data_IF_771679626789
#
_entry.id   IF_771679626789
#
_cell.length_a   1.000
_cell.length_b   1.000
_cell.length_c   1.000
_cell.angle_alpha   90.00
_cell.angle_beta   90.00
_cell.angle_gamma   90.00
#
_symmetry.space_group_name_H-M   'P 1'
#
loop_
_entity.id
_entity.type
_entity.pdbx_description
1 polymer ?
#
# COMPACT_ATOMS: atom_id res chain seq x y z
N UNK A 1 3.35 -3.59 23.51
CA UNK A 1 4.09 -2.54 22.83
C UNK A 1 4.48 -1.20 24.27
N UNK A 2 5.02 -0.52 25.56
CA UNK A 2 5.13 0.21 26.21
C UNK A 2 6.05 1.45 25.39
N UNK A 3 5.71 1.43 24.20
CA UNK A 3 6.15 2.99 23.20
C UNK A 3 5.36 3.95 24.05
N UNK A 4 5.33 4.95 24.43
CA UNK A 4 4.54 6.14 24.13
C UNK A 4 4.07 6.64 23.06
N UNK A 5 2.62 6.89 23.08
CA UNK A 5 1.84 8.14 21.99
C UNK A 5 2.74 8.92 21.06
N UNK A 6 3.05 8.43 19.76
CA UNK A 6 3.90 9.81 19.11
C UNK A 6 2.58 11.11 18.97
N UNK A 7 3.16 12.02 19.43
CA UNK A 7 3.06 13.40 19.20
C UNK A 7 2.16 13.20 17.69
N UNK A 8 0.96 13.31 17.70
CA UNK A 8 0.43 14.07 16.23
C UNK A 8 1.34 15.37 15.30
N UNK A 9 1.61 15.18 14.41
CA UNK A 9 2.21 16.29 13.73
C UNK A 9 1.27 16.64 12.69
N UNK A 10 0.86 18.04 12.66
CA UNK A 10 0.28 18.19 11.33
C UNK A 10 0.69 18.28 10.25
N UNK A 11 0.23 17.92 9.09
CA UNK A 11 0.65 18.06 7.56
C UNK A 11 1.00 19.12 7.34
N UNK A 12 2.24 19.10 6.43
CA UNK A 12 2.68 20.36 6.01
C UNK A 12 1.93 21.60 5.34
N UNK A 13 1.48 22.71 5.58
CA UNK A 13 0.49 23.43 5.33
C UNK A 13 -0.42 23.94 6.29
N UNK A 14 -0.45 22.72 7.52
CA UNK A 14 -1.91 22.93 8.58
C UNK A 14 -2.71 22.39 7.62
N UNK A 15 -3.97 22.13 8.23
CA UNK A 15 -5.45 21.57 7.75
C UNK A 15 -5.94 22.15 6.74
N UNK A 16 -6.52 21.30 5.50
CA UNK A 16 -6.40 21.89 4.37
C UNK A 16 -7.52 20.60 3.82
N UNK A 17 -8.37 21.08 2.85
CA UNK A 17 -8.99 19.96 2.32
C UNK A 17 -7.86 19.01 1.05
N UNK A 18 -8.08 17.97 1.06
CA UNK A 18 -7.02 17.10 0.31
C UNK A 18 -7.45 17.00 -0.90
N UNK A 19 -7.05 17.35 -2.23
CA UNK A 19 -7.03 17.30 -3.48
C UNK A 19 -6.54 16.87 -4.70
N UNK A 20 -6.47 15.94 -5.37
CA UNK A 20 -5.67 15.62 -6.45
C UNK A 20 -4.89 16.50 -6.99
N UNK A 21 -5.33 17.90 -7.24
CA UNK A 21 -4.96 18.36 -8.43
C UNK A 21 -3.50 19.26 -7.31
N UNK A 22 -3.72 19.60 -6.24
CA UNK A 22 -2.57 20.32 -5.31
C UNK A 22 -2.09 19.08 -4.91
N UNK A 23 -2.18 18.05 -4.11
CA UNK A 23 -1.48 16.88 -3.45
C UNK A 23 -0.57 16.04 -4.55
N UNK A 24 -1.57 15.27 -5.55
CA UNK A 24 -1.03 14.05 -6.35
C UNK A 24 -0.35 14.74 -7.48
N UNK A 25 -1.08 15.52 -8.33
CA UNK A 25 -0.65 16.13 -9.68
C UNK A 25 0.89 17.11 -9.58
N UNK A 26 1.02 17.79 -8.61
CA UNK A 26 2.31 17.81 -9.02
C UNK A 26 3.72 16.68 -8.75
N UNK A 27 3.27 15.79 -7.94
CA UNK A 27 3.88 14.17 -7.82
C UNK A 27 4.16 13.44 -9.53
N UNK A 28 3.11 14.10 -9.88
CA UNK A 28 2.97 12.93 -11.36
C UNK A 28 3.70 14.38 -12.74
N UNK A 29 3.63 15.27 -12.29
CA UNK A 29 3.74 16.57 -13.40
C UNK A 29 5.69 16.19 -12.97
N UNK A 30 5.93 15.96 -11.60
CA UNK A 30 7.37 16.18 -11.48
C UNK A 30 7.84 14.83 -12.25
N UNK A 31 7.79 13.39 -11.69
CA UNK A 31 8.08 12.16 -11.81
C UNK A 31 7.97 11.55 -13.08
N UNK A 32 6.24 11.37 -13.43
CA UNK A 32 6.12 10.86 -14.21
C UNK A 32 5.77 11.10 -16.40
N UNK A 33 5.18 12.48 -15.83
CA UNK A 33 4.74 12.68 -17.18
C UNK A 33 5.87 13.08 -18.38
N UNK A 34 7.33 12.78 -17.74
CA UNK A 34 8.14 12.69 -18.31
C UNK A 34 8.29 11.47 -19.68
N UNK A 35 7.36 10.30 -19.37
CA UNK A 35 7.15 9.50 -19.82
C UNK A 35 5.75 9.47 -20.57
N UNK A 36 4.88 9.41 -19.21
CA UNK A 36 3.48 9.27 -19.47
C UNK A 36 2.74 10.41 -19.74
N UNK A 37 3.41 11.12 -20.89
CA UNK A 37 2.65 12.55 -21.59
C UNK A 37 2.01 12.53 -22.93
N UNK A 38 1.03 11.38 -23.03
CA UNK A 38 0.10 10.69 -23.96
C UNK A 38 1.07 10.48 -25.20
N UNK A 39 1.96 10.49 -25.32
CA UNK A 39 2.41 10.49 -26.93
C UNK A 39 3.49 9.12 -26.85
N UNK A 40 2.90 7.95 -26.77
CA UNK A 40 3.28 7.04 -26.98
C UNK A 40 2.34 5.67 -26.15
N UNK A 41 2.95 4.48 -26.11
CA UNK A 41 2.52 3.41 -25.42
C UNK A 41 1.76 3.64 -23.71
N UNK A 42 2.40 4.40 -23.26
CA UNK A 42 2.25 4.70 -22.01
C UNK A 42 0.67 5.80 -21.85
N UNK A 43 0.20 5.59 -20.94
CA UNK A 43 -1.54 6.27 -20.78
C UNK A 43 -0.75 8.00 -20.24
N UNK A 44 -2.06 8.68 -20.70
CA UNK A 44 -1.55 10.10 -20.30
C UNK A 44 -1.78 10.77 -18.38
N UNK A 45 -0.77 11.15 -18.14
CA UNK A 45 -0.71 11.12 -16.65
C UNK A 45 -0.32 12.85 -16.60
N UNK A 46 -0.64 14.15 -17.91
CA UNK A 46 -0.51 15.48 -17.38
C UNK A 46 -1.87 15.91 -17.06
N UNK A 47 -1.77 17.14 -16.18
CA UNK A 47 -3.18 17.61 -15.34
C UNK A 47 -3.57 18.22 -16.51
N UNK A 48 -5.02 19.44 -16.19
CA UNK A 48 -5.97 20.06 -16.58
C UNK A 48 -6.63 19.27 -17.57
N UNK A 49 -6.21 18.48 -18.62
CA UNK A 49 -7.92 17.49 -18.92
C UNK A 49 -8.91 17.03 -18.61
N UNK A 50 -10.08 17.83 -18.22
CA UNK A 50 -11.09 16.58 -17.44
C UNK A 50 -12.18 16.28 -18.45
N UNK A 51 -12.80 15.25 -18.11
CA UNK A 51 -13.69 14.36 -18.90
C UNK A 51 -15.01 15.29 -18.63
N UNK A 52 -16.42 15.08 -19.23
CA UNK A 52 -17.49 15.69 -19.29
C UNK A 52 -17.91 15.86 -17.48
N UNK A 53 -18.03 14.70 -16.79
CA UNK A 53 -18.23 14.56 -15.36
C UNK A 53 -17.47 15.86 -14.56
N UNK A 54 -16.39 16.22 -15.16
CA UNK A 54 -15.08 17.27 -14.29
C UNK A 54 -13.96 16.39 -13.86
N UNK A 55 -13.93 15.27 -13.71
CA UNK A 55 -12.46 14.12 -13.59
C UNK A 55 -11.36 14.49 -14.54
N UNK A 56 -10.32 14.89 -13.78
CA UNK A 56 -9.30 15.08 -14.50
C UNK A 56 -8.62 13.53 -15.19
N UNK A 57 -8.31 13.76 -16.41
CA UNK A 57 -7.68 12.49 -17.49
C UNK A 57 -6.60 11.80 -16.15
N UNK A 58 -5.78 12.61 -15.94
CA UNK A 58 -4.38 12.09 -14.75
C UNK A 58 -5.03 10.96 -13.88
N UNK A 59 -6.34 11.60 -13.32
CA UNK A 59 -7.21 10.88 -12.24
C UNK A 59 -8.15 9.55 -12.76
N UNK A 60 -8.39 9.76 -13.85
CA UNK A 60 -9.13 8.32 -14.33
C UNK A 60 -7.66 7.43 -14.55
N UNK A 61 -6.28 7.65 -15.27
CA UNK A 61 -5.90 6.72 -15.83
C UNK A 61 -5.00 6.24 -14.35
N UNK A 62 -5.20 7.05 -13.76
CA UNK A 62 -4.50 6.44 -12.57
C UNK A 62 -4.98 6.09 -11.30
N UNK A 63 -6.23 6.11 -11.08
CA UNK A 63 -7.11 5.37 -10.90
C UNK A 63 -7.39 3.46 -10.31
N UNK A 64 -7.16 3.19 -11.72
CA UNK A 64 -7.25 1.55 -11.98
C UNK A 64 -5.99 1.09 -11.23
N UNK A 65 -5.19 1.63 -10.46
CA UNK A 65 -3.70 0.91 -10.03
C UNK A 65 -4.16 1.45 -8.34
N UNK A 66 -5.32 1.71 -7.90
CA UNK A 66 -5.08 2.11 -6.62
C UNK A 66 -6.38 1.49 -5.89
N UNK A 67 -6.37 0.33 -5.33
CA UNK A 67 -7.64 0.07 -4.76
C UNK A 67 -8.22 0.68 -3.94
N UNK A 68 -9.30 0.93 -3.73
CA UNK A 68 -10.21 1.83 -3.49
C UNK A 68 -11.18 0.96 -3.13
N UNK A 69 -12.62 1.63 -2.24
CA UNK A 69 -13.57 1.36 -1.77
C UNK A 69 -14.75 2.62 -2.81
N UNK A 70 -15.17 1.77 -3.49
CA UNK A 70 -16.47 2.41 -4.70
C UNK A 70 -17.85 2.20 -4.18
N UNK A 71 -18.50 3.07 -5.00
CA UNK A 71 -19.82 2.85 -4.39
C UNK A 71 -20.49 1.29 -5.37
N UNK A 72 -19.53 0.93 -5.87
CA UNK A 72 -19.86 -0.31 -6.27
C UNK A 72 -19.38 -1.66 -5.70
N UNK A 73 -18.34 -0.87 -5.10
CA UNK A 73 -17.54 -2.29 -4.42
C UNK A 73 -18.58 -3.56 -3.88
N UNK A 74 -18.27 -4.48 -3.66
CA UNK A 74 -19.06 -5.73 -3.01
C UNK A 74 -18.45 -5.02 -1.35
N UNK A 75 -19.99 -5.24 -1.15
CA UNK A 75 -20.33 -5.03 0.59
C UNK A 75 -20.64 -6.16 1.55
N UNK A 76 -19.04 -7.11 1.05
CA UNK A 76 -18.56 -8.14 1.70
C UNK A 76 -17.57 -7.95 2.56
N UNK A 77 -17.48 -8.95 3.67
CA UNK A 77 -16.47 -8.88 4.63
C UNK A 77 -14.94 -8.43 3.49
N UNK A 78 -13.99 -7.57 4.25
CA UNK A 78 -12.92 -6.68 3.55
C UNK A 78 -11.64 -7.89 4.21
N UNK A 79 -11.19 -8.15 3.25
CA UNK A 79 -9.74 -8.90 3.85
C UNK A 79 -8.65 -7.86 4.75
N UNK A 80 -7.81 -7.94 5.55
CA UNK A 80 -7.30 -7.27 6.45
C UNK A 80 -5.84 -6.89 4.91
N UNK A 81 -5.96 -5.34 5.38
CA UNK A 81 -5.02 -4.42 4.04
C UNK A 81 -5.55 -4.26 3.26
N UNK A 82 -6.82 -4.72 2.57
CA UNK A 82 -7.49 -4.81 1.32
C UNK A 82 -7.56 -3.74 0.46
N UNK A 83 -7.56 -3.01 1.37
CA UNK A 83 -7.55 -0.95 0.47
C UNK A 83 -6.56 -0.11 1.28
N UNK A 84 -5.43 -0.76 1.60
CA UNK A 84 -4.03 -0.09 2.17
C UNK A 84 -3.33 0.48 1.22
N UNK A 85 -2.39 1.02 1.13
CA UNK A 85 -1.41 1.35 0.55
C UNK A 85 -0.09 0.84 -0.04
N UNK A 86 0.01 -0.15 0.61
CA UNK A 86 0.75 -1.21 0.37
C UNK A 86 0.35 -2.30 -0.53
N UNK A 87 -1.08 -2.40 -1.03
CA UNK A 87 -1.57 -3.80 -1.31
C UNK A 87 -2.29 -3.08 -2.93
N UNK A 88 -1.95 -1.51 -3.06
CA UNK A 88 -2.44 -1.11 -4.48
C UNK A 88 -0.92 -1.07 -5.19
N UNK A 89 -1.64 -1.50 -6.50
CA UNK A 89 -0.59 -1.90 -7.48
C UNK A 89 0.48 -0.44 -7.90
N UNK A 90 -0.04 0.78 -7.92
CA UNK A 90 1.18 1.73 -8.47
C UNK A 90 1.75 1.80 -6.80
N UNK A 91 1.91 2.02 -5.39
CA UNK A 91 2.69 1.75 -4.66
C UNK A 91 3.77 0.16 -4.89
N UNK A 92 3.44 -0.53 -4.73
CA UNK A 92 3.86 -2.14 -5.30
C UNK A 92 5.09 -1.52 -6.48
N UNK A 93 4.02 -1.14 -7.56
CA UNK A 93 5.41 -0.92 -9.23
C UNK A 93 6.29 0.34 -8.86
N UNK A 94 5.84 1.19 -8.00
CA UNK A 94 6.80 2.20 -7.59
C UNK A 94 8.06 1.40 -6.81
N UNK A 95 7.55 1.04 -5.66
CA UNK A 95 8.85 0.59 -4.96
C UNK A 95 9.45 -0.57 -5.52
N UNK A 96 9.06 -1.68 -6.62
CA UNK A 96 9.57 -2.52 -7.51
C UNK A 96 10.81 -1.40 -8.29
N UNK A 97 10.43 -0.34 -8.13
CA UNK A 97 11.71 0.44 -9.41
C UNK A 97 11.14 0.74 -10.99
N UNK A 98 9.55 0.92 -10.72
CA UNK A 98 9.48 1.76 -12.34
C UNK A 98 10.42 2.29 -12.94
N UNK A 99 11.03 2.26 -13.74
CA UNK A 99 11.99 3.23 -14.57
C UNK A 99 12.70 3.70 -13.36
N UNK A 100 13.07 3.55 -12.29
CA UNK A 100 13.73 4.11 -11.17
C UNK A 100 13.04 5.56 -10.96
N UNK A 101 12.29 5.62 -11.41
CA UNK A 101 11.25 6.69 -10.62
C UNK A 101 11.76 6.86 -9.28
N UNK A 102 12.05 8.24 -8.38
CA UNK A 102 12.10 8.23 -7.26
C UNK A 102 11.69 9.09 -6.96
N UNK A 103 10.66 9.32 -5.41
CA UNK A 103 9.61 10.10 -4.61
C UNK A 103 10.69 10.06 -3.75
N UNK A 104 10.49 11.68 -3.40
CA UNK A 104 10.69 12.09 -1.92
C UNK A 104 9.79 11.55 -0.99
N UNK A 105 10.63 11.42 0.53
CA UNK A 105 9.31 11.20 1.77
C UNK A 105 8.58 11.89 1.88
N UNK A 106 8.17 12.76 1.46
CA UNK A 106 7.08 14.14 1.52
C UNK A 106 5.90 13.75 0.64
N UNK A 107 6.34 13.37 -0.66
CA UNK A 107 5.85 12.90 -2.30
C UNK A 107 5.07 11.64 -1.80
N UNK A 108 6.31 10.43 -0.75
CA UNK A 108 5.53 9.12 -1.10
C UNK A 108 4.34 9.27 0.56
N UNK A 109 4.45 10.37 1.02
CA UNK A 109 3.23 10.39 2.01
C UNK A 109 2.08 11.00 1.76
N UNK A 110 2.04 11.90 0.49
CA UNK A 110 0.55 12.01 -0.42
C UNK A 110 0.41 11.17 -0.94
N UNK A 111 1.28 10.22 -1.35
CA UNK A 111 0.43 9.08 -2.51
C UNK A 111 -0.25 8.22 -1.25
N UNK A 112 0.36 8.01 0.01
CA UNK A 112 -0.10 7.10 0.98
C UNK A 112 -1.18 7.71 1.31
N UNK A 113 -1.27 8.81 1.82
CA UNK A 113 -2.84 9.73 2.29
C UNK A 113 -3.88 9.66 1.35
N UNK A 114 -3.37 10.00 -0.07
CA UNK A 114 -4.35 9.69 -0.91
C UNK A 114 -5.03 8.18 -0.95
N UNK A 115 -4.32 7.92 -1.02
CA UNK A 115 -4.92 6.09 -1.09
C UNK A 115 -5.38 5.45 0.40
N UNK A 116 -5.56 6.68 1.36
CA UNK A 116 -6.20 6.04 3.05
C UNK A 116 -7.46 7.01 2.79
N UNK A 117 -7.21 7.97 2.28
CA UNK A 117 -8.58 8.71 2.10
C UNK A 117 -9.78 8.66 0.74
N UNK A 118 -9.31 7.29 0.68
CA UNK A 118 -9.91 6.60 -0.45
C UNK A 118 -9.85 7.53 -1.86
N UNK A 119 -8.56 7.47 -2.50
CA UNK A 119 -8.28 7.90 -3.51
C UNK A 119 -9.47 9.16 -4.10
N UNK A 120 -9.46 10.33 -3.42
CA UNK A 120 -10.09 11.54 -3.57
C UNK A 120 -9.53 12.46 -4.88
N UNK A 121 -10.92 13.06 -5.77
CA UNK A 121 -10.45 13.93 -6.67
C UNK A 121 -10.44 14.98 -6.34
N UNK A 122 -11.74 15.35 -5.78
CA UNK A 122 -11.64 16.29 -5.08
C UNK A 122 -12.16 16.48 -3.35
N UNK A 123 -11.35 16.70 -2.74
CA UNK A 123 -11.09 16.79 -1.08
C UNK A 123 -12.17 17.87 -0.98
N UNK A 124 -12.84 19.03 -1.46
CA UNK A 124 -13.96 19.84 -0.91
C UNK A 124 -14.93 19.53 -1.43
N UNK A 125 -16.12 20.60 -0.62
CA UNK A 125 -17.25 19.97 -1.12
C UNK A 125 -17.78 21.07 -1.93
N UNK A 126 -18.72 20.25 -2.87
CA UNK A 126 -19.10 21.43 -4.44
C UNK A 126 -20.52 20.98 -4.29
N UNK A 127 -21.32 22.37 -3.63
CA UNK A 127 -22.67 22.33 -3.42
C UNK A 127 -23.20 22.34 -4.72
N UNK A 128 -22.97 22.51 -6.32
CA UNK A 128 -23.06 21.86 -7.39
C UNK A 128 -23.66 20.43 -7.80
N UNK A 129 -22.53 19.67 -6.77
CA UNK A 129 -22.99 18.38 -7.16
C UNK A 129 -23.72 17.51 -6.20
N UNK A 130 -24.75 18.44 -5.34
CA UNK A 130 -25.78 18.21 -4.39
C UNK A 130 -26.88 18.25 -5.15
N UNK A 131 -26.70 19.49 -6.16
CA UNK A 131 -28.31 19.93 -6.72
C UNK A 131 -28.37 18.60 -7.89
N UNK A 132 -27.56 17.62 -8.56
CA UNK A 132 -27.73 16.63 -9.75
C UNK A 132 -28.03 15.38 -8.83
N UNK A 133 -28.12 15.53 -7.68
CA UNK A 133 -28.45 14.04 -7.27
C UNK A 133 -29.63 14.12 -5.98
N UNK A 134 -30.73 12.90 -6.30
CA UNK A 134 -31.65 12.65 -5.40
C UNK A 134 -32.03 12.76 -4.32
N UNK A 135 -30.85 13.31 -3.63
CA UNK A 135 -30.28 13.77 -1.97
C UNK A 135 -30.84 14.95 -1.98
N UNK A 136 -31.54 15.67 -2.12
CA UNK A 136 -32.39 16.97 -2.67
C UNK A 136 -32.84 16.85 -1.00
N UNK A 137 -32.52 18.43 -0.10
CA UNK A 137 -32.75 18.26 1.13
C UNK A 137 -32.10 17.91 2.42
N UNK A 138 -30.94 17.03 1.81
CA UNK A 138 -29.88 17.04 2.75
C UNK A 138 -28.76 18.23 2.69
N UNK A 139 -28.84 18.97 4.14
CA UNK A 139 -28.11 20.23 4.10
C UNK A 139 -26.84 19.09 4.57
N UNK A 140 -25.91 18.81 3.61
CA UNK A 140 -24.19 18.51 4.13
C UNK A 140 -23.31 19.77 4.87
N UNK A 141 -23.62 20.93 4.33
CA UNK A 141 -22.58 22.09 4.61
C UNK A 141 -23.02 22.60 6.27
N UNK A 142 -24.67 22.41 6.27
CA UNK A 142 -25.09 22.66 7.76
C UNK A 142 -24.35 21.58 8.79
N UNK A 143 -24.64 20.33 8.24
CA UNK A 143 -24.01 19.35 8.77
C UNK A 143 -22.85 19.26 9.17
N UNK A 144 -21.74 19.61 8.04
CA UNK A 144 -20.05 19.71 8.12
C UNK A 144 -19.83 20.51 8.91
N UNK A 145 -20.73 21.89 8.92
CA UNK A 145 -20.02 23.31 10.19
C UNK A 145 -20.78 22.36 12.17
N UNK A 146 -22.01 21.71 11.63
CA UNK A 146 -22.19 21.48 13.30
C UNK A 146 -21.06 20.24 13.43
N UNK A 147 -20.97 19.34 13.11
CA UNK A 147 -19.72 18.13 13.02
C UNK A 147 -18.15 18.87 13.58
N UNK A 148 -17.96 19.76 13.07
CA UNK A 148 -16.87 20.84 12.90
C UNK A 148 -16.71 21.83 14.10
N UNK A 149 -17.93 22.26 14.65
CA UNK A 149 -17.74 23.03 15.50
C UNK A 149 -17.76 21.85 16.91
N UNK A 150 -18.88 20.92 16.89
CA UNK A 150 -18.64 19.42 17.49
C UNK A 150 -17.44 18.91 18.21
N UNK A 151 -16.54 18.96 17.09
CA UNK A 151 -15.73 17.85 17.14
C UNK A 151 -13.95 18.75 16.93
N UNK A 152 -14.44 19.83 16.54
CA UNK A 152 -12.59 20.19 16.02
C UNK A 152 -12.53 21.91 16.37
N UNK A 153 -13.20 21.81 17.62
CA UNK A 153 -13.29 23.28 18.00
C UNK A 153 -13.73 24.84 17.85
N UNK A 154 -14.64 24.01 16.98
CA UNK A 154 -15.52 25.84 16.41
C UNK A 154 -15.26 26.65 15.20
N UNK A 155 -14.48 26.15 15.02
CA UNK A 155 -13.54 26.99 13.66
C UNK A 155 -14.54 26.35 12.72
N UNK A 156 -15.53 27.00 11.99
CA UNK A 156 -16.34 26.76 11.41
C UNK A 156 -15.53 26.93 9.93
N UNK A 157 -16.04 26.03 9.05
CA UNK A 157 -15.03 25.84 7.59
C UNK A 157 -16.23 26.35 6.91
N UNK A 158 -15.65 27.95 6.25
CA UNK A 158 -15.92 28.25 5.14
C UNK A 158 -15.57 27.80 4.10
N UNK A 159 -16.88 27.03 3.17
CA UNK A 159 -16.51 25.89 2.23
C UNK A 159 -16.34 27.10 1.16
N UNK A 160 -16.88 28.56 1.22
CA UNK A 160 -16.58 28.92 0.03
C UNK A 160 -15.55 29.53 -0.22
N UNK A 161 -15.16 29.89 1.24
CA UNK A 161 -13.30 30.56 1.58
C UNK A 161 -12.52 29.04 0.48
N UNK A 162 -12.57 27.85 1.29
CA UNK A 162 -12.08 26.77 0.94
C UNK A 162 -11.76 26.70 -0.77
N UNK A 163 -13.03 27.19 -1.50
CA UNK A 163 -12.86 26.60 -3.10
C UNK A 163 -12.16 27.93 -3.90
N UNK A 164 -12.40 29.24 -3.24
CA UNK A 164 -11.71 30.67 -3.41
C UNK A 164 -10.07 30.22 -3.11
N UNK A 165 -9.62 29.55 -1.96
CA UNK A 165 -8.31 29.32 -1.84
C UNK A 165 -7.93 28.29 -2.63
N UNK A 166 -8.64 27.11 -3.05
CA UNK A 166 -8.35 26.19 -3.92
C UNK A 166 -8.39 26.71 -5.46
N UNK A 167 -8.75 27.86 -5.92
CA UNK A 167 -9.01 27.85 -7.25
C UNK A 167 -7.54 29.06 -7.26
N UNK A 168 -7.41 29.90 -6.07
CA UNK A 168 -6.52 30.75 -6.16
C UNK A 168 -5.07 29.82 -6.15
N UNK A 169 -4.82 28.75 -5.33
CA UNK A 169 -3.72 27.45 -5.54
C UNK A 169 -3.64 27.28 -6.81
N UNK A 170 -4.67 26.96 -7.40
CA UNK A 170 -4.10 26.00 -8.51
C UNK A 170 -4.03 27.22 -10.00
N UNK A 171 -4.29 28.68 -9.77
CA UNK A 171 -4.19 29.67 -10.74
C UNK A 171 -2.27 30.04 -10.34
N UNK A 172 -2.33 29.70 -8.61
CA UNK A 172 -0.71 30.52 -8.77
C UNK A 172 0.35 29.16 -8.70
N UNK A 173 -0.16 27.76 -9.44
CA UNK A 173 0.55 26.84 -9.16
C UNK A 173 1.87 26.79 -10.02
N UNK A 174 3.19 27.06 -9.93
CA UNK A 174 3.93 27.58 -11.10
C UNK A 174 4.14 26.28 -12.04
N UNK A 175 4.83 26.51 -13.16
CA UNK A 175 5.50 25.15 -13.98
C UNK A 175 6.46 24.60 -13.18
N UNK A 176 5.50 23.01 -13.54
CA UNK A 176 6.42 21.89 -12.79
C UNK A 176 7.22 21.21 -13.49
N UNK A 177 8.64 21.10 -14.16
CA UNK A 177 9.59 20.67 -15.22
C UNK A 177 9.57 19.40 -14.41
N UNK A 178 9.24 18.47 -15.67
CA UNK A 178 9.44 16.71 -15.59
C UNK A 178 10.84 16.46 -15.32
N UNK A 179 11.45 15.42 -14.72
CA UNK A 179 12.68 15.12 -14.09
C UNK A 179 12.49 13.44 -14.91
N UNK A 180 13.05 13.44 -16.34
CA UNK A 180 13.71 12.53 -16.44
C UNK A 180 14.09 11.33 -15.58
N UNK A 181 13.73 10.67 -15.10
CA UNK A 181 14.59 9.18 -14.50
C UNK A 181 16.07 9.25 -15.29
N UNK A 182 16.68 9.10 -14.25
CA UNK A 182 18.24 8.52 -14.52
C UNK A 182 17.98 6.59 -15.20
N UNK A 183 18.27 6.57 -16.13
CA UNK A 183 18.70 4.96 -16.50
C UNK A 183 19.63 4.55 -16.01
N UNK A 184 18.92 3.92 -15.38
CA UNK A 184 19.63 2.69 -14.18
C UNK A 184 19.88 1.56 -14.91
N UNK A 185 21.31 1.02 -15.30
CA UNK A 185 21.65 -0.20 -15.81
C UNK A 185 20.44 -1.34 -15.20
N UNK A 186 20.06 -1.68 -15.40
CA UNK A 186 19.18 -3.55 -15.01
C UNK A 186 19.92 -3.51 -13.86
N UNK A 187 19.68 -3.74 -12.57
CA UNK A 187 20.74 -4.24 -11.44
C UNK A 187 20.88 -5.70 -11.85
N UNK A 188 22.23 -5.94 -12.23
CA UNK A 188 22.64 -7.19 -12.63
C UNK A 188 22.18 -8.34 -11.26
N UNK A 189 21.24 -9.03 -11.73
CA UNK A 189 20.70 -9.73 -10.32
C UNK A 189 21.98 -10.19 -10.21
N UNK A 190 22.46 -10.15 -8.51
CA UNK A 190 23.59 -10.79 -8.70
C UNK A 190 23.22 -12.35 -8.06
N UNK A 191 23.01 -13.11 -8.60
CA UNK A 191 23.08 -14.35 -8.94
C UNK A 191 24.01 -15.14 -7.17
N UNK A 192 23.19 -15.31 -6.24
CA UNK A 192 24.19 -16.14 -5.23
C UNK A 192 23.92 -16.98 -5.74
N UNK A 193 25.14 -17.42 -5.52
CA UNK A 193 25.30 -19.44 -5.39
C UNK A 193 25.23 -20.03 -4.59
N UNK A 194 24.58 -20.86 -3.96
CA UNK A 194 25.04 -21.81 -3.06
C UNK A 194 25.29 -23.48 -3.30
N UNK A 195 26.02 -23.87 -3.25
CA UNK A 195 25.81 -24.97 -4.00
C UNK A 195 24.97 -26.35 -3.76
N UNK A 196 24.37 -26.36 -4.72
CA UNK A 196 23.20 -27.71 -4.95
C UNK A 196 21.76 -26.53 -4.56
N UNK A 197 21.66 -25.83 -4.46
CA UNK A 197 20.10 -24.80 -3.95
C UNK A 197 19.74 -24.44 -5.41
N UNK A 198 18.33 -24.54 -5.95
CA UNK A 198 17.71 -25.03 -4.54
C UNK A 198 17.91 -26.68 -4.74
N UNK A 199 17.48 -27.31 -3.45
CA UNK A 199 17.71 -28.82 -3.26
C UNK A 199 16.80 -29.44 -3.52
N UNK A 200 17.16 -30.48 -4.48
CA UNK A 200 16.30 -31.49 -4.77
C UNK A 200 16.04 -32.25 -3.19
N UNK A 201 15.01 -32.90 -3.19
CA UNK A 201 14.28 -33.51 -2.35
C UNK A 201 15.36 -34.50 -1.79
N UNK A 202 15.91 -35.58 -2.87
CA UNK A 202 16.87 -36.56 -2.37
C UNK A 202 18.47 -35.77 -1.19
N UNK A 203 18.16 -34.73 -2.12
CA UNK A 203 19.70 -34.29 -1.19
C UNK A 203 19.32 -33.24 0.03
N UNK A 204 18.02 -33.51 0.08
CA UNK A 204 17.85 -32.96 1.80
C UNK A 204 17.57 -34.56 2.82
N UNK A 205 17.41 -35.59 1.96
CA UNK A 205 17.74 -36.78 2.72
C UNK A 205 18.70 -37.00 2.98
N UNK A 206 19.95 -36.96 2.27
CA UNK A 206 21.17 -37.21 2.22
C UNK A 206 21.24 -35.67 3.48
N UNK A 207 21.30 -34.98 3.64
CA UNK A 207 21.88 -33.99 4.58
C UNK A 207 20.99 -34.25 5.85
N UNK A 208 20.00 -35.44 5.87
CA UNK A 208 19.47 -35.76 7.13
C UNK A 208 19.24 -37.10 7.36
N UNK A 209 20.77 -37.44 6.73
CA UNK A 209 21.12 -39.13 6.47
C UNK A 209 20.98 -39.90 8.25
N UNK A 210 21.91 -38.69 9.09
CA UNK A 210 22.42 -38.72 10.46
C UNK A 210 21.44 -38.68 11.43
N UNK A 211 20.51 -37.97 11.12
CA UNK A 211 19.13 -38.02 11.92
C UNK A 211 18.55 -38.92 12.61
N UNK A 212 18.25 -39.29 13.40
CA UNK A 212 17.13 -40.63 13.78
C UNK A 212 15.82 -40.27 13.48
N UNK A 213 15.55 -39.08 13.51
CA UNK A 213 14.12 -38.80 13.47
C UNK A 213 13.82 -37.51 12.77
N UNK A 214 13.22 -37.63 11.35
CA UNK A 214 13.27 -36.33 10.70
C UNK A 214 11.74 -36.14 10.40
N UNK A 215 10.75 -36.48 10.82
CA UNK A 215 9.58 -36.10 11.10
C UNK A 215 9.10 -36.60 12.30
N UNK A 216 8.53 -35.52 13.63
CA UNK A 216 7.97 -35.74 14.59
C UNK A 216 6.68 -35.27 14.80
N UNK A 217 5.64 -36.19 15.45
CA UNK A 217 4.10 -35.68 15.81
C UNK A 217 4.24 -35.64 16.85
N UNK A 218 3.22 -34.24 17.78
CA UNK A 218 3.42 -34.10 18.71
C UNK A 218 2.15 -33.74 19.38
N UNK A 219 1.19 -34.60 19.76
CA UNK A 219 -0.10 -34.15 20.37
C UNK A 219 0.05 -32.76 21.57
N UNK A 220 -0.39 -31.69 21.08
CA UNK A 220 -0.76 -30.83 22.50
C UNK A 220 -1.47 -30.50 23.08
N UNK A 221 -2.16 -31.41 22.76
CA UNK A 221 -3.72 -31.80 24.07
C UNK A 221 -4.62 -32.73 23.30
N UNK A 222 -5.07 -33.18 23.89
CA UNK A 222 -6.26 -34.53 23.67
C UNK A 222 -6.77 -34.18 22.38
N UNK A 223 -6.44 -35.18 21.63
CA UNK A 223 -7.09 -34.95 19.79
C UNK A 223 -6.46 -33.68 18.81
N UNK A 224 -5.66 -32.83 19.79
CA UNK A 224 -4.86 -32.07 18.75
C UNK A 224 -3.20 -32.38 18.57
N UNK A 225 -3.02 -33.03 17.24
CA UNK A 225 -1.68 -32.44 16.92
C UNK A 225 -0.85 -31.62 15.77
N UNK A 226 0.13 -31.89 15.87
CA UNK A 226 0.84 -30.88 15.50
C UNK A 226 2.30 -31.89 14.69
N UNK A 227 2.41 -31.66 13.29
CA UNK A 227 3.92 -32.25 12.97
C UNK A 227 4.73 -31.31 12.67
N UNK A 228 6.05 -31.75 12.92
CA UNK A 228 7.16 -31.24 12.42
C UNK A 228 8.01 -32.06 11.70
N UNK A 229 8.55 -31.59 11.08
CA UNK A 229 9.90 -31.54 9.83
C UNK A 229 11.10 -31.04 10.39
N UNK A 230 12.03 -32.04 10.03
CA UNK A 230 13.32 -32.03 10.70
C UNK A 230 14.12 -31.03 9.24
N UNK A 231 14.43 -29.50 9.63
CA UNK A 231 15.24 -28.71 8.70
C UNK A 231 16.62 -29.30 8.99
N UNK A 232 17.55 -29.42 7.90
CA UNK A 232 19.12 -29.08 8.08
C UNK A 232 19.72 -28.37 8.65
N UNK A 233 20.82 -28.40 8.65
CA UNK A 233 22.25 -27.24 8.69
C UNK A 233 22.51 -27.02 7.48
N UNK A 234 22.51 -26.03 7.16
CA UNK A 234 23.22 -25.80 5.54
C UNK A 234 22.78 -24.14 5.32
N UNK A 235 23.39 -23.78 4.07
CA UNK A 235 23.20 -22.66 3.63
C UNK A 235 21.83 -22.54 2.17
N UNK A 236 21.08 -21.76 2.02
CA UNK A 236 20.25 -20.85 1.01
C UNK A 236 20.40 -19.33 0.85
N UNK A 237 19.56 -19.47 -0.52
CA UNK A 237 19.40 -18.73 -0.96
C UNK A 237 17.94 -18.19 -0.42
N UNK A 238 17.76 -16.78 0.27
CA UNK A 238 16.35 -16.32 0.44
C UNK A 238 16.16 -15.27 -0.17
N UNK A 239 14.70 -14.86 -0.40
CA UNK A 239 13.91 -13.94 -1.68
C UNK A 239 14.56 -14.12 -2.95
N UNK A 240 13.40 -13.02 -3.89
CA UNK A 240 13.64 -13.23 -5.23
C UNK A 240 13.41 -12.32 -5.51
N UNK A 241 13.83 -11.86 -7.14
CA UNK A 241 14.08 -10.84 -7.50
C UNK A 241 12.91 -10.57 -8.73
N UNK A 242 11.88 -11.55 -7.99
CA UNK A 242 10.41 -11.98 -9.42
C UNK A 242 9.60 -12.06 -8.15
N UNK A 243 9.73 -11.63 -6.91
CA UNK A 243 8.65 -11.69 -6.20
C UNK A 243 7.98 -10.46 -5.92
N UNK A 244 7.63 -10.23 -4.54
CA UNK A 244 6.65 -8.65 -4.18
C UNK A 244 8.36 -8.16 -3.67
N UNK A 245 8.02 -6.67 -3.41
CA UNK A 245 8.98 -5.47 -2.97
C UNK A 245 9.90 -6.28 -2.12
N UNK A 246 9.36 -6.91 -0.90
CA UNK A 246 9.61 -7.14 0.28
C UNK A 246 10.41 -8.16 0.35
N UNK A 247 10.55 -8.97 -0.61
CA UNK A 247 11.19 -10.47 -0.94
C UNK A 247 13.08 -10.03 -1.38
N UNK A 248 13.23 -8.98 -1.81
CA UNK A 248 14.66 -8.84 -2.31
C UNK A 248 15.43 -7.69 -1.64
N UNK A 249 16.44 -7.22 -1.85
CA UNK A 249 17.58 -8.33 -2.39
C UNK A 249 17.45 -9.41 -1.71
N UNK A 250 17.83 -10.78 -3.02
CA UNK A 250 17.90 -11.90 -2.62
C UNK A 250 19.36 -12.08 -1.50
N UNK A 251 19.43 -13.19 -0.76
CA UNK A 251 20.24 -12.91 0.85
C UNK A 251 20.91 -14.41 0.81
N UNK A 252 22.27 -14.32 1.08
CA UNK A 252 22.43 -15.86 1.12
C UNK A 252 22.44 -16.01 3.33
N UNK A 253 21.86 -17.08 3.42
CA UNK A 253 21.43 -17.70 4.91
C UNK A 253 21.89 -18.64 5.06
N UNK A 254 22.52 -18.66 6.30
CA UNK A 254 22.89 -19.76 6.81
C UNK A 254 22.17 -19.96 8.10
N UNK A 255 21.92 -21.65 7.84
CA UNK A 255 21.20 -22.46 9.38
C UNK A 255 22.48 -23.00 10.15
N UNK A 256 23.20 -22.87 11.01
CA UNK A 256 24.07 -23.57 12.07
C UNK A 256 23.63 -24.49 12.15
N UNK A 257 22.37 -24.82 12.64
CA UNK A 257 22.06 -26.33 13.01
C UNK A 257 20.48 -26.69 13.21
N UNK A 258 20.45 -27.62 12.56
CA UNK A 258 18.92 -28.60 12.47
C UNK A 258 18.16 -28.09 13.53
N UNK A 259 17.00 -27.76 12.93
CA UNK A 259 15.89 -27.38 13.84
C UNK A 259 14.58 -28.15 13.60
N UNK A 260 13.76 -28.08 14.62
CA UNK A 260 12.25 -28.59 14.20
C UNK A 260 11.16 -27.39 13.60
N UNK A 261 10.71 -27.57 12.17
CA UNK A 261 9.45 -26.98 12.21
C UNK A 261 8.18 -27.04 11.55
N UNK A 262 7.37 -26.81 12.05
CA UNK A 262 5.62 -27.20 11.69
C UNK A 262 5.84 -27.64 10.26
N UNK A 263 5.49 -28.86 10.22
CA UNK A 263 4.83 -28.91 8.16
C UNK A 263 3.75 -27.82 7.61
N UNK A 264 2.67 -27.83 8.85
CA UNK A 264 2.17 -26.66 8.00
C UNK A 264 1.92 -25.74 9.06
N UNK A 265 1.13 -24.75 8.66
CA UNK A 265 0.76 -23.52 9.35
C UNK A 265 -0.48 -23.45 10.62
N UNK A 266 -0.17 -22.95 11.88
CA UNK A 266 -0.50 -22.97 13.08
C UNK A 266 -2.09 -23.10 12.70
N UNK A 267 -2.95 -24.08 12.98
CA UNK A 267 -4.06 -23.68 13.22
C UNK A 267 -5.37 -23.20 14.11
N UNK A 268 -6.11 -22.86 13.96
CA UNK A 268 -7.16 -21.63 14.78
C UNK A 268 -6.92 -22.94 16.24
N UNK A 269 -7.30 -24.20 15.69
CA UNK A 269 -7.54 -25.18 16.63
C UNK A 269 -6.58 -25.36 17.92
N UNK A 270 -5.09 -25.21 17.26
CA UNK A 270 -3.93 -25.85 17.78
C UNK A 270 -3.52 -24.71 18.63
N UNK A 271 -3.42 -23.21 18.00
CA UNK A 271 -3.63 -21.57 18.77
C UNK A 271 -4.22 -21.57 20.08
N UNK A 272 -5.43 -22.22 19.71
CA UNK A 272 -6.58 -21.91 20.67
C UNK A 272 -6.47 -23.32 22.19
N UNK A 273 -5.65 -24.27 22.04
CA UNK A 273 -4.99 -25.35 22.86
C UNK A 273 -4.44 -24.45 23.42
N UNK A 274 -3.67 -23.70 23.63
CA UNK A 274 -2.51 -22.60 24.30
C UNK A 274 -2.90 -21.41 24.63
N UNK A 275 -3.90 -20.74 23.81
CA UNK A 275 -4.65 -19.31 24.32
C UNK A 275 -6.42 -19.59 23.80
N UNK A 276 -6.84 -20.14 24.86
CA UNK A 276 -8.20 -20.55 25.00
C UNK A 276 -8.76 -19.45 24.99
N UNK A 277 -8.86 -18.07 25.21
CA UNK A 277 -9.45 -16.83 24.90
C UNK A 277 -9.31 -16.27 23.11
N UNK A 278 -8.53 -16.84 22.62
CA UNK A 278 -7.95 -16.41 21.25
C UNK A 278 -9.27 -16.87 20.92
N UNK A 279 -9.87 -15.22 20.34
CA UNK A 279 -11.01 -15.48 19.11
C UNK A 279 -9.95 -15.38 18.03
N UNK A 280 -10.24 -15.68 16.84
CA UNK A 280 -9.94 -15.38 15.74
C UNK A 280 -10.94 -14.64 14.28
N UNK A 281 -12.27 -14.76 14.95
CA UNK A 281 -13.37 -13.89 14.42
C UNK A 281 -13.36 -15.00 13.20
N UNK A 282 -12.78 -15.90 12.59
CA UNK A 282 -13.23 -16.43 11.11
C UNK A 282 -14.03 -17.81 11.51
#
# INVERSE_FOLDING_TARGET
SQKAPHALTPPEGGTRSFTFDLEVQPILDRACIACHNGEGKAFDLRGGKKDGRGYGTSYLNLHPYVHRQGGEGDMVVLYPYEYHPNTSELVRLLKKGHYNVQLTDAEWRKIYNWIDYNAPDKGYFNANVLTSFPYQGYDQIERRKQLTDKYAGGAGVDWKKEIADYAAQLKNKGEIKPVMPKKVSPVKEKVLKVKGWPFAPDRVKEMLADEKETVKVLEIAPGVQMTFVRIPAGEFVMGSYHGEPDTYPTTKVKIDKAFWMGELEVTNQQYNTIFPQHDSRY
#
